data_IF_275933243092
#
_entry.id   IF_275933243092
#
_cell.length_a   1.000
_cell.length_b   1.000
_cell.length_c   1.000
_cell.angle_alpha   90.00
_cell.angle_beta   90.00
_cell.angle_gamma   90.00
#
_symmetry.space_group_name_H-M   'P 1'
#
loop_
_entity.id
_entity.type
_entity.pdbx_description
1 polymer ?
#
# COMPACT_ATOMS: atom_id res chain seq x y z
N UNK A 1 22.30 -2.67 6.65
CA UNK A 1 21.41 -1.74 5.75
C UNK A 1 20.94 -2.63 4.70
N UNK A 2 21.40 -3.12 3.28
CA UNK A 2 20.76 -4.26 2.55
C UNK A 2 20.34 -5.59 2.83
N UNK A 3 21.06 -6.36 3.95
CA UNK A 3 20.72 -7.46 4.49
C UNK A 3 19.04 -7.50 4.86
N UNK A 4 18.49 -6.38 5.68
CA UNK A 4 17.42 -6.15 6.40
C UNK A 4 16.36 -5.95 5.41
N UNK A 5 16.85 -5.17 4.65
CA UNK A 5 15.76 -4.43 3.37
C UNK A 5 15.25 -5.74 2.15
N UNK A 6 16.43 -6.50 2.27
CA UNK A 6 16.31 -8.19 1.87
C UNK A 6 15.24 -9.05 2.28
N UNK A 7 14.74 -8.84 3.60
CA UNK A 7 13.80 -9.59 4.43
C UNK A 7 12.16 -9.58 4.19
N UNK A 8 11.49 -10.24 3.60
CA UNK A 8 10.22 -9.93 3.68
C UNK A 8 9.51 -9.65 5.20
N UNK A 9 9.58 -9.99 6.02
CA UNK A 9 8.99 -9.54 7.10
C UNK A 9 9.07 -8.23 7.61
N UNK A 10 10.28 -7.38 6.99
CA UNK A 10 10.86 -5.98 7.19
C UNK A 10 9.54 -5.24 6.76
N UNK A 11 8.74 -5.22 5.40
CA UNK A 11 7.59 -4.61 5.23
C UNK A 11 6.48 -4.97 5.67
N UNK A 12 6.44 -6.15 6.84
CA UNK A 12 5.12 -5.99 7.70
C UNK A 12 5.17 -5.78 8.83
N UNK A 13 6.08 -6.11 9.58
CA UNK A 13 6.63 -6.27 11.00
C UNK A 13 6.73 -5.09 11.50
N UNK A 14 8.02 -4.38 11.12
CA UNK A 14 8.40 -3.07 11.15
C UNK A 14 7.45 -1.97 11.31
N UNK A 15 6.26 -1.73 10.40
CA UNK A 15 5.60 -1.05 10.58
C UNK A 15 3.95 -1.12 11.22
N UNK A 16 4.09 -2.87 11.97
CA UNK A 16 3.55 -2.70 12.90
C UNK A 16 3.76 -2.63 14.26
N UNK A 17 5.33 -3.30 14.51
CA UNK A 17 5.80 -2.55 15.52
C UNK A 17 5.99 -0.70 15.55
N UNK A 18 6.33 -0.22 15.39
CA UNK A 18 6.33 1.37 14.74
C UNK A 18 4.77 1.98 14.97
N UNK A 19 3.92 1.16 14.64
CA UNK A 19 2.21 2.17 14.71
C UNK A 19 1.94 1.26 16.30
N UNK A 20 2.47 0.33 16.22
CA UNK A 20 1.97 -0.02 18.07
C UNK A 20 3.10 1.07 19.08
N UNK A 21 4.01 1.32 18.94
CA UNK A 21 5.31 1.96 19.69
C UNK A 21 4.42 3.57 19.18
N UNK A 22 4.11 4.02 18.56
CA UNK A 22 3.34 5.50 18.17
C UNK A 22 2.10 5.44 18.75
N UNK A 23 1.03 4.47 19.45
CA UNK A 23 0.14 4.22 19.71
C UNK A 23 0.59 4.60 21.46
N UNK A 24 1.62 4.23 21.63
CA UNK A 24 1.55 3.91 23.02
C UNK A 24 2.17 5.25 23.67
N UNK A 25 2.68 5.63 22.35
CA UNK A 25 3.35 7.71 22.61
C UNK A 25 1.56 8.46 22.13
N UNK A 26 0.99 8.36 21.86
CA UNK A 26 -0.14 9.06 21.26
C UNK A 26 -1.26 9.23 22.10
N UNK A 27 -1.50 7.90 23.29
CA UNK A 27 -2.42 7.61 23.71
C UNK A 27 -2.29 7.59 25.13
N UNK A 28 -3.32 7.91 26.49
CA UNK A 28 -3.71 7.70 27.43
C UNK A 28 -3.75 6.37 27.64
N UNK A 29 -3.54 5.00 27.17
CA UNK A 29 -4.09 3.92 26.86
C UNK A 29 -4.89 3.34 28.11
N UNK A 30 -6.16 2.86 27.73
CA UNK A 30 -6.41 2.21 29.05
C UNK A 30 -6.00 0.81 29.26
N UNK A 31 -5.83 0.13 30.21
CA UNK A 31 -4.91 -0.87 30.12
C UNK A 31 -5.53 -2.52 30.00
N UNK A 32 -6.80 -2.71 29.66
CA UNK A 32 -7.65 -3.41 29.06
C UNK A 32 -7.44 -3.55 27.08
N UNK A 33 -6.60 -2.51 26.89
CA UNK A 33 -6.55 -2.45 25.14
C UNK A 33 -5.15 -2.41 24.78
N UNK A 34 -4.34 -2.63 25.94
CA UNK A 34 -2.86 -3.11 26.13
C UNK A 34 -2.80 -4.73 25.44
N UNK A 35 -3.68 -5.66 25.82
CA UNK A 35 -3.67 -6.85 25.47
C UNK A 35 -3.59 -6.76 23.48
N UNK A 36 -4.41 -6.16 23.11
CA UNK A 36 -4.67 -6.14 21.65
C UNK A 36 -3.14 -5.60 20.97
N UNK A 37 -2.46 -4.32 21.47
CA UNK A 37 -1.26 -4.46 20.96
C UNK A 37 -0.30 -5.29 20.63
N UNK A 38 -0.14 -6.09 22.69
CA UNK A 38 0.65 -7.03 22.49
C UNK A 38 0.29 -7.88 21.42
N UNK A 39 -0.73 -8.40 21.66
CA UNK A 39 -1.06 -9.74 20.27
C UNK A 39 -0.70 -8.88 18.84
N UNK A 40 -0.36 -7.63 18.65
CA UNK A 40 -0.08 -7.20 17.51
C UNK A 40 1.94 -7.66 17.26
N UNK A 41 2.25 -6.54 18.62
CA UNK A 41 3.87 -6.75 18.64
C UNK A 41 4.21 -8.11 18.63
N UNK A 42 3.41 -9.29 19.70
CA UNK A 42 3.79 -10.74 19.73
C UNK A 42 4.43 -11.06 18.54
N UNK A 43 3.12 -10.90 17.83
CA UNK A 43 2.85 -12.03 16.07
C UNK A 43 3.86 -11.01 14.97
N UNK A 44 3.72 -9.96 14.89
CA UNK A 44 4.66 -9.37 14.29
C UNK A 44 6.09 -9.51 14.64
N UNK A 45 6.44 -9.84 15.96
CA UNK A 45 8.20 -10.44 16.17
C UNK A 45 8.52 -11.58 15.81
N UNK A 46 7.40 -12.61 16.19
CA UNK A 46 7.01 -13.84 15.82
C UNK A 46 7.32 -13.93 14.19
N UNK A 47 6.93 -13.44 13.70
CA UNK A 47 7.28 -13.45 11.84
C UNK A 47 8.54 -12.91 11.31
N UNK A 48 9.37 -12.07 12.16
CA UNK A 48 10.45 -11.49 11.91
C UNK A 48 11.33 -12.62 12.43
N UNK A 49 11.11 -13.40 13.64
CA UNK A 49 12.00 -14.16 14.37
C UNK A 49 12.04 -15.66 13.18
N UNK A 50 10.97 -15.82 13.14
CA UNK A 50 10.43 -17.06 11.56
C UNK A 50 11.10 -16.72 10.53
N UNK A 51 11.21 -15.38 9.49
CA UNK A 51 11.67 -14.85 8.69
C UNK A 51 13.36 -15.26 8.45
N UNK A 52 14.21 -14.92 9.51
CA UNK A 52 15.28 -15.14 9.88
C UNK A 52 15.56 -16.41 9.20
N UNK A 53 14.58 -17.35 9.86
CA UNK A 53 14.62 -18.77 9.50
C UNK A 53 14.92 -19.02 8.28
N UNK A 54 13.33 -18.73 7.90
CA UNK A 54 12.23 -19.76 6.62
C UNK A 54 13.21 -18.81 5.27
N UNK A 55 14.03 -18.38 4.91
CA UNK A 55 14.84 -18.53 4.06
C UNK A 55 14.52 -17.78 2.71
N UNK A 56 13.46 -16.85 2.39
CA UNK A 56 13.04 -16.34 1.04
C UNK A 56 13.94 -14.88 1.44
N UNK A 57 14.86 -14.72 0.41
CA UNK A 57 15.40 -13.44 0.40
C UNK A 57 14.64 -12.55 -0.41
N UNK A 58 15.11 -11.07 -1.19
CA UNK A 58 14.26 -10.54 -1.74
C UNK A 58 15.73 -10.51 -2.98
N UNK A 59 16.03 -10.68 -4.31
CA UNK A 59 17.55 -10.54 -4.98
C UNK A 59 18.39 -9.70 -4.47
N UNK A 60 19.12 -10.10 -5.12
CA UNK A 60 20.51 -9.20 -4.73
C UNK A 60 19.96 -8.07 -5.49
N UNK A 61 20.37 -6.53 -4.75
CA UNK A 61 20.74 -5.41 -5.70
C UNK A 61 21.39 -5.63 -7.13
N UNK A 62 22.29 -5.96 -7.11
CA UNK A 62 22.81 -6.62 -8.65
C UNK A 62 21.90 -6.72 -9.94
N UNK A 63 21.23 -7.98 -9.35
CA UNK A 63 20.28 -8.93 -9.71
C UNK A 63 19.04 -7.48 -10.63
N UNK A 64 18.62 -7.07 -9.82
CA UNK A 64 18.07 -5.74 -10.41
C UNK A 64 18.29 -4.77 -11.31
N UNK A 65 19.80 -3.99 -10.75
CA UNK A 65 20.22 -3.75 -11.96
C UNK A 65 20.46 -3.65 -13.42
N UNK A 66 20.82 -5.08 -13.37
CA UNK A 66 21.93 -6.16 -14.44
C UNK A 66 20.20 -6.29 -15.29
N UNK A 67 18.81 -6.22 -14.57
CA UNK A 67 17.65 -6.96 -15.52
C UNK A 67 17.37 -5.45 -16.09
N UNK A 68 17.78 -5.45 -17.37
CA UNK A 68 17.12 -4.25 -18.54
C UNK A 68 16.23 -4.28 -19.19
N UNK A 69 14.98 -4.33 -18.94
CA UNK A 69 13.26 -4.08 -19.74
C UNK A 69 13.17 -3.63 -20.74
N UNK A 70 14.19 -2.47 -20.93
CA UNK A 70 13.81 -1.92 -22.12
C UNK A 70 13.79 -2.56 -23.25
N UNK A 71 12.98 -2.12 -24.71
CA UNK A 71 12.99 -3.26 -25.67
C UNK A 71 12.63 -4.84 -25.78
N UNK A 72 12.05 -5.21 -24.27
CA UNK A 72 11.80 -6.33 -24.31
C UNK A 72 10.37 -6.92 -24.00
N UNK A 73 9.91 -8.15 -24.58
CA UNK A 73 8.22 -8.28 -24.49
C UNK A 73 7.15 -7.63 -23.64
N UNK A 74 8.55 -7.87 -22.39
CA UNK A 74 7.58 -7.51 -20.67
C UNK A 74 7.35 -5.93 -20.80
N UNK A 75 8.40 -5.27 -21.12
CA UNK A 75 8.23 -4.25 -21.53
C UNK A 75 7.02 -3.31 -22.52
N UNK A 76 7.06 -4.17 -23.55
CA UNK A 76 5.81 -4.15 -24.57
C UNK A 76 4.38 -4.16 -23.78
N UNK A 77 4.50 -5.42 -23.46
CA UNK A 77 3.13 -5.50 -22.29
C UNK A 77 2.66 -4.56 -21.74
N UNK A 78 3.93 -3.86 -20.67
CA UNK A 78 3.64 -3.20 -19.58
C UNK A 78 3.26 -1.95 -20.24
N UNK A 79 3.95 -1.38 -21.13
CA UNK A 79 3.52 0.05 -21.76
C UNK A 79 2.35 -0.17 -22.88
N UNK A 80 1.74 -1.05 -22.66
CA UNK A 80 0.27 -0.62 -23.68
C UNK A 80 -0.46 -0.78 -22.36
N UNK A 81 -0.52 -1.46 -21.52
CA UNK A 81 -0.78 -1.82 -19.90
C UNK A 81 -1.41 -0.07 -19.48
N UNK A 82 0.29 0.36 -19.22
CA UNK A 82 0.37 1.61 -19.14
C UNK A 82 -0.30 2.69 -19.65
N UNK A 83 -0.61 2.69 -21.05
CA UNK A 83 -1.28 3.80 -21.73
C UNK A 83 -2.77 3.79 -21.72
N UNK A 84 -3.33 1.88 -21.19
CA UNK A 84 -4.60 2.11 -21.13
C UNK A 84 -4.65 2.33 -19.68
N UNK A 85 -4.12 2.01 -18.67
CA UNK A 85 -4.86 3.05 -17.30
C UNK A 85 -4.71 4.77 -17.64
N UNK A 86 -3.54 5.24 -18.49
CA UNK A 86 -3.16 6.67 -18.71
C UNK A 86 -4.30 7.30 -19.31
N UNK A 87 -5.53 6.23 -20.11
CA UNK A 87 -6.76 6.49 -20.90
C UNK A 87 -7.91 6.42 -19.32
N UNK A 88 -7.58 5.79 -18.68
CA UNK A 88 -9.01 5.62 -17.77
C UNK A 88 -8.87 6.71 -16.91
N UNK A 89 -7.07 7.15 -16.45
CA UNK A 89 -7.25 8.27 -15.57
C UNK A 89 -7.50 9.57 -16.39
N UNK A 90 -7.50 9.53 -17.30
CA UNK A 90 -8.18 11.28 -18.32
C UNK A 90 -9.64 10.92 -18.18
N UNK A 91 -10.18 9.25 -18.56
CA UNK A 91 -11.83 9.29 -18.45
C UNK A 91 -12.05 9.57 -17.53
N UNK A 92 -11.48 9.41 -16.21
CA UNK A 92 -11.76 9.94 -14.69
C UNK A 92 -11.80 11.27 -14.66
N UNK A 93 -10.66 11.58 -15.09
CA UNK A 93 -10.90 13.31 -14.62
C UNK A 93 -11.79 14.18 -15.84
N UNK A 94 -12.21 13.54 -17.11
CA UNK A 94 -13.22 14.18 -18.18
C UNK A 94 -14.55 14.07 -17.91
N UNK A 95 -14.88 12.76 -16.75
CA UNK A 95 -16.47 12.35 -17.19
C UNK A 95 -17.01 12.83 -15.77
N UNK A 96 -15.65 12.78 -14.48
CA UNK A 96 -16.77 13.47 -13.58
C UNK A 96 -15.73 14.24 -12.55
N UNK A 97 -16.62 14.86 -11.55
CA UNK A 97 -15.98 16.24 -11.08
C UNK A 97 -14.67 15.93 -10.30
N UNK A 98 -13.68 16.78 -10.19
CA UNK A 98 -11.97 16.56 -9.77
C UNK A 98 -12.38 16.69 -8.55
N UNK A 99 -12.51 15.83 -7.68
CA UNK A 99 -12.24 15.82 -6.01
C UNK A 99 -11.71 17.53 -5.55
N UNK A 100 -10.46 17.39 -6.19
CA UNK A 100 -9.74 18.39 -5.24
C UNK A 100 -9.90 19.99 -6.07
N UNK A 101 -10.55 20.56 -7.00
CA UNK A 101 -11.04 21.25 -7.84
C UNK A 101 -12.45 21.89 -7.30
N UNK A 102 -12.90 20.92 -7.88
CA UNK A 102 -14.72 21.10 -7.85
C UNK A 102 -14.98 20.83 -6.20
N UNK A 103 -15.10 19.41 -5.52
CA UNK A 103 -15.73 19.19 -4.07
C UNK A 103 -15.23 18.19 -3.73
N UNK A 104 -14.45 18.39 -2.57
CA UNK A 104 -13.50 16.93 -1.84
C UNK A 104 -14.51 16.05 -1.68
N UNK A 105 -16.14 16.24 -1.20
CA UNK A 105 -16.73 15.43 -0.49
C UNK A 105 -17.41 14.30 -2.42
N UNK A 106 -17.27 14.93 -3.24
CA UNK A 106 -17.44 14.23 -4.68
C UNK A 106 -16.05 12.74 -5.03
N UNK A 107 -15.26 12.73 -4.13
CA UNK A 107 -14.59 11.15 -3.68
C UNK A 107 -15.21 10.18 -3.38
N UNK A 108 -16.21 10.32 -2.26
CA UNK A 108 -16.93 9.42 -1.83
C UNK A 108 -18.09 9.03 -3.14
N UNK A 109 -18.86 10.28 -4.21
CA UNK A 109 -19.59 9.59 -4.67
C UNK A 109 -18.89 8.70 -5.90
N UNK A 110 -19.51 7.09 -5.81
CA UNK A 110 -19.24 6.26 -7.27
C UNK A 110 -19.62 6.09 -7.69
N UNK A 111 -21.06 7.06 -8.24
CA UNK A 111 -22.37 6.84 -8.74
C UNK A 111 -22.18 7.28 -10.57
N UNK A 112 -22.65 6.67 -11.25
CA UNK A 112 -23.10 7.06 -12.81
C UNK A 112 -21.84 6.28 -13.46
N UNK A 113 -20.97 4.90 -12.92
CA UNK A 113 -20.07 4.02 -13.58
C UNK A 113 -18.51 4.59 -12.93
N UNK A 114 -18.79 5.93 -12.03
CA UNK A 114 -17.07 5.92 -11.64
C UNK A 114 -16.95 4.96 -11.03
N UNK A 115 -16.88 3.55 -10.51
CA UNK A 115 -16.39 3.02 -9.54
C UNK A 115 -15.89 2.21 -10.86
N UNK A 116 -16.56 1.77 -12.05
CA UNK A 116 -15.14 1.35 -12.66
C UNK A 116 -14.40 1.50 -13.47
N UNK A 117 -14.50 2.58 -13.48
CA UNK A 117 -13.09 3.53 -14.41
C UNK A 117 -12.27 3.46 -13.44
N UNK A 118 -13.00 4.06 -11.82
CA UNK A 118 -12.02 4.06 -10.82
C UNK A 118 -11.23 3.42 -10.43
N UNK A 119 -11.77 1.72 -10.25
CA UNK A 119 -10.96 0.95 -10.36
C UNK A 119 -10.05 0.46 -11.86
N UNK A 120 -10.07 1.12 -12.73
CA UNK A 120 -8.80 0.80 -13.64
C UNK A 120 -7.48 2.14 -13.34
N UNK A 121 -8.37 3.17 -13.24
CA UNK A 121 -7.35 4.41 -12.88
C UNK A 121 -6.58 4.16 -11.52
N UNK A 122 -7.40 3.97 -10.67
CA UNK A 122 -6.21 3.76 -9.38
C UNK A 122 -5.16 2.97 -9.48
N UNK A 123 -4.86 1.90 -10.51
CA UNK A 123 -3.73 1.33 -10.67
C UNK A 123 -2.81 2.32 -11.71
N UNK A 124 -2.82 3.70 -11.24
CA UNK A 124 -1.94 4.56 -11.58
C UNK A 124 -0.36 4.38 -10.94
N UNK A 125 -0.21 4.27 -9.64
CA UNK A 125 0.49 4.06 -8.97
C UNK A 125 1.35 3.06 -9.83
N UNK A 126 1.44 2.43 -10.70
CA UNK A 126 1.97 1.53 -11.57
C UNK A 126 2.65 2.00 -12.43
N UNK A 127 2.69 3.37 -13.44
CA UNK A 127 3.05 4.07 -13.89
C UNK A 127 4.77 4.35 -13.55
N UNK A 128 4.98 4.83 -12.38
CA UNK A 128 6.04 4.95 -12.12
C UNK A 128 7.80 4.07 -12.23
N UNK A 129 6.82 2.96 -11.34
CA UNK A 129 7.75 1.28 -11.93
C UNK A 129 7.93 1.12 -13.16
N UNK A 130 6.91 1.63 -14.13
CA UNK A 130 7.01 1.17 -15.52
C UNK A 130 8.10 2.02 -16.44
N UNK A 131 7.19 3.21 -15.74
CA UNK A 131 8.38 4.27 -16.51
C UNK A 131 9.77 4.12 -16.24
N UNK A 132 9.70 3.95 -14.86
CA UNK A 132 11.33 4.00 -14.56
C UNK A 132 12.05 3.09 -15.05
N UNK A 133 11.46 1.40 -15.16
CA UNK A 133 12.01 0.30 -16.07
C UNK A 133 11.70 0.11 -17.19
N UNK A 134 11.05 0.33 -18.10
CA UNK A 134 10.75 0.04 -19.34
C UNK A 134 11.01 0.88 -20.24
N UNK A 135 10.55 2.50 -20.00
CA UNK A 135 11.10 3.37 -20.66
C UNK A 135 12.55 3.84 -20.74
N UNK A 136 12.84 4.28 -22.54
CA UNK A 136 14.41 4.83 -22.79
C UNK A 136 14.13 6.34 -22.75
N UNK A 137 13.20 6.91 -23.06
CA UNK A 137 12.95 8.43 -23.66
C UNK A 137 12.47 8.65 -22.25
N UNK A 138 13.89 10.16 -21.81
CA UNK A 138 13.34 10.51 -20.59
C UNK A 138 12.09 11.32 -21.04
N UNK A 139 11.64 12.18 -21.30
CA UNK A 139 10.07 12.80 -21.33
C UNK A 139 9.28 11.99 -20.59
N UNK A 140 9.15 10.58 -21.71
CA UNK A 140 7.86 9.95 -21.71
C UNK A 140 7.88 9.22 -20.35
N UNK A 141 9.36 8.34 -19.40
CA UNK A 141 9.80 8.27 -18.46
C UNK A 141 9.23 9.41 -17.37
N UNK A 142 9.69 10.87 -17.38
CA UNK A 142 9.00 11.66 -16.06
C UNK A 142 7.50 12.02 -16.54
N UNK A 143 7.15 11.66 -17.47
CA UNK A 143 5.71 12.26 -18.25
C UNK A 143 4.71 11.19 -16.92
N UNK A 144 5.48 9.67 -16.80
CA UNK A 144 4.92 8.69 -16.44
C UNK A 144 5.13 8.72 -14.89
N UNK A 145 5.81 9.33 -14.47
CA UNK A 145 6.23 9.09 -13.24
C UNK A 145 5.49 10.52 -12.53
N UNK A 146 4.91 11.53 -13.22
CA UNK A 146 4.45 12.75 -13.09
C UNK A 146 2.74 12.01 -12.96
N UNK A 147 2.35 11.74 -13.61
CA UNK A 147 0.71 11.40 -13.91
C UNK A 147 0.88 10.51 -12.70
N UNK A 148 1.95 9.43 -12.41
CA UNK A 148 1.30 8.46 -11.39
C UNK A 148 1.24 9.22 -9.86
N UNK A 149 1.88 10.50 -9.59
CA UNK A 149 2.25 11.01 -8.67
C UNK A 149 0.96 12.39 -8.59
N UNK A 150 0.61 12.80 -9.74
CA UNK A 150 -0.60 13.90 -9.76
C UNK A 150 -1.63 13.40 -10.04
N UNK A 151 -2.23 12.55 -10.78
CA UNK A 151 -3.49 11.95 -10.66
C UNK A 151 -3.76 11.84 -9.12
N UNK A 152 -3.25 10.86 -8.63
CA UNK A 152 -3.58 10.18 -6.96
C UNK A 152 -4.62 12.22 -6.11
N UNK A 153 -2.90 12.93 -6.40
CA UNK A 153 -3.44 14.50 -5.62
C UNK A 153 -4.34 14.89 -6.17
N UNK A 154 -5.07 15.05 -7.41
CA UNK A 154 -6.35 15.62 -8.51
C UNK A 154 -7.74 14.96 -7.82
N UNK A 155 -8.03 13.23 -7.96
CA UNK A 155 -8.47 12.21 -7.16
C UNK A 155 -8.85 12.53 -5.26
N UNK A 156 -7.77 13.20 -4.49
CA UNK A 156 -7.81 13.46 -3.29
C UNK A 156 -7.76 11.85 -2.48
N UNK A 157 -6.59 10.82 -3.52
CA UNK A 157 -6.43 9.38 -3.28
C UNK A 157 -5.08 9.02 -2.50
N UNK A 158 -4.79 9.45 -1.26
CA UNK A 158 -4.41 9.14 -0.29
C UNK A 158 -3.09 7.99 -0.78
N UNK A 159 -3.79 6.70 -0.66
CA UNK A 159 -3.53 5.11 -0.92
C UNK A 159 -3.00 5.43 -2.15
N UNK A 160 -3.02 5.51 -2.82
CA UNK A 160 -2.60 5.70 -4.58
C UNK A 160 -1.49 6.26 -4.28
N UNK A 161 -1.32 8.14 -3.73
CA UNK A 161 -0.15 8.33 -3.88
C UNK A 161 1.05 8.05 -3.01
N UNK A 162 0.96 7.33 -2.14
CA UNK A 162 1.14 6.64 -1.01
C UNK A 162 2.08 5.23 -2.10
N UNK A 163 1.33 4.41 -2.62
CA UNK A 163 1.82 3.36 -3.65
C UNK A 163 2.63 3.85 -4.81
N UNK A 164 2.59 4.93 -5.26
CA UNK A 164 3.38 5.98 -6.18
C UNK A 164 4.73 6.04 -5.87
N UNK A 165 4.79 6.57 -4.37
CA UNK A 165 5.48 7.15 -3.61
C UNK A 165 6.84 6.17 -3.29
N UNK A 166 5.76 4.98 -2.85
CA UNK A 166 6.95 3.75 -2.32
C UNK A 166 7.38 3.01 -3.41
N UNK A 167 6.37 2.63 -4.51
CA UNK A 167 7.08 2.09 -5.74
C UNK A 167 8.34 2.92 -6.34
N UNK A 168 8.04 3.83 -6.55
CA UNK A 168 9.36 4.81 -6.64
C UNK A 168 10.42 4.71 -5.96
N UNK A 169 10.26 4.83 -5.00
CA UNK A 169 11.35 4.84 -3.70
C UNK A 169 12.21 3.84 -4.00
N UNK A 170 11.15 2.36 -3.97
CA UNK A 170 11.54 1.15 -3.92
C UNK A 170 12.85 0.78 -5.07
N UNK A 171 12.14 1.13 -6.54
CA UNK A 171 12.74 0.90 -7.57
C UNK A 171 14.12 1.90 -7.65
N UNK A 172 14.64 2.90 -6.97
CA UNK A 172 15.21 3.74 -7.08
C UNK A 172 16.72 3.16 -5.71
N UNK A 173 15.91 2.73 -4.75
CA UNK A 173 16.81 2.28 -3.91
C UNK A 173 17.47 0.48 -4.68
N UNK A 174 17.00 -0.32 -5.56
CA UNK A 174 17.22 -1.55 -5.60
C UNK A 174 18.02 -1.56 -7.04
N UNK A 175 17.53 -0.26 -7.66
CA UNK A 175 18.74 0.24 -8.58
C UNK A 175 19.96 0.74 -8.89
N UNK A 176 19.96 0.94 -7.65
CA UNK A 176 21.24 1.92 -7.63
C UNK A 176 22.50 1.15 -7.50
N UNK A 177 23.39 1.43 -7.75
CA UNK A 177 25.09 0.98 -7.87
C UNK A 177 25.71 1.20 -5.73
N UNK A 178 25.44 -0.58 -5.26
CA UNK A 178 26.12 -0.50 -3.65
C UNK A 178 27.18 1.03 -3.38
N UNK A 179 28.10 0.83 -4.75
CA UNK A 179 29.60 1.58 -4.53
C UNK A 179 29.00 3.15 -4.06
N UNK A 180 27.95 3.38 -4.61
CA UNK A 180 27.00 4.99 -4.50
C UNK A 180 26.92 4.73 -2.76
N UNK A 181 26.61 6.23 -2.21
CA UNK A 181 26.26 6.09 -1.02
C UNK A 181 24.19 6.25 -0.94
N UNK A 182 23.48 5.72 -0.15
CA UNK A 182 22.27 5.98 -0.17
C UNK A 182 21.23 7.62 -0.64
N UNK A 183 20.96 7.58 -1.47
CA UNK A 183 20.33 8.99 -1.95
C UNK A 183 19.47 9.29 -0.56
N UNK A 184 19.36 9.45 0.66
CA UNK A 184 19.22 9.65 1.58
C UNK A 184 18.29 11.19 1.67
N UNK A 185 18.88 12.09 0.94
CA UNK A 185 18.30 13.30 0.69
C UNK A 185 16.97 13.33 -0.14
N UNK A 186 17.22 12.20 -1.34
CA UNK A 186 16.14 12.03 -2.24
C UNK A 186 14.93 11.54 -1.36
N UNK A 187 14.85 10.17 -0.54
CA UNK A 187 14.05 9.42 0.13
C UNK A 187 13.46 10.16 1.76
N UNK A 188 14.16 11.48 1.96
CA UNK A 188 13.68 11.59 3.26
C UNK A 188 12.92 13.18 2.23
N UNK A 189 13.27 13.33 1.35
CA UNK A 189 12.77 14.63 0.87
C UNK A 189 11.53 13.91 0.31
N UNK A 190 11.39 13.01 -0.70
CA UNK A 190 10.18 12.39 -1.25
C UNK A 190 8.71 11.59 0.18
N UNK A 191 9.53 11.36 1.03
CA UNK A 191 8.94 10.90 2.48
C UNK A 191 8.06 12.11 3.02
N UNK A 192 9.01 12.92 3.45
CA UNK A 192 8.39 14.70 3.59
C UNK A 192 7.33 15.42 2.48
N UNK A 193 7.66 14.90 1.54
CA UNK A 193 6.66 15.47 0.43
C UNK A 193 5.65 14.88 0.77
N UNK A 194 5.75 13.35 0.33
CA UNK A 194 4.78 12.37 1.06
C UNK A 194 3.53 12.76 1.96
N UNK A 195 4.24 12.95 3.22
CA UNK A 195 3.65 13.29 4.44
C UNK A 195 3.21 14.63 4.72
N UNK A 196 3.28 15.58 3.83
CA UNK A 196 3.03 17.06 4.31
C UNK A 196 1.79 17.02 3.14
N UNK A 197 1.58 16.41 1.67
CA UNK A 197 0.60 16.05 1.15
C UNK A 197 -0.71 15.27 1.37
N UNK A 198 -0.15 14.28 1.84
CA UNK A 198 -0.86 13.46 3.03
C UNK A 198 -1.69 13.98 4.34
N UNK A 199 -0.90 14.77 5.02
CA UNK A 199 -1.58 15.95 6.16
C UNK A 199 -2.33 17.19 5.74
N UNK A 200 -2.07 17.86 4.22
CA UNK A 200 -3.33 19.26 3.88
C UNK A 200 -4.30 17.86 3.23
N UNK A 201 -4.16 16.76 2.99
CA UNK A 201 -5.33 16.04 1.70
C UNK A 201 -5.94 15.44 2.95
N UNK A 202 -5.19 14.84 4.16
CA UNK A 202 -6.39 15.31 5.45
C UNK A 202 -7.03 15.95 5.84
N UNK A 203 -6.72 17.48 6.41
CA UNK A 203 -6.71 18.33 6.91
C UNK A 203 -8.17 19.02 5.48
N UNK A 204 -7.89 18.91 4.37
CA UNK A 204 -9.14 19.53 3.49
C UNK A 204 -9.78 18.27 3.36
N UNK A 205 -10.31 17.39 3.13
CA UNK A 205 -11.22 15.87 3.31
C UNK A 205 -11.72 15.75 4.80
N UNK A 206 -11.26 15.96 5.89
CA UNK A 206 -11.51 15.41 7.09
C UNK A 206 -11.84 16.42 7.96
N UNK A 207 -11.47 17.87 7.74
CA UNK A 207 -11.30 19.26 9.02
C UNK A 207 -9.93 19.24 9.62
N UNK A 208 -11.31 19.60 11.06
CA UNK A 208 -10.45 20.01 12.12
C UNK A 208 -10.20 18.87 13.01
N UNK A 209 -8.94 18.13 13.73
CA UNK A 209 -8.99 17.34 14.80
C UNK A 209 -9.59 17.83 16.25
N UNK A 210 -10.12 19.14 16.39
CA UNK A 210 -10.34 19.41 17.73
C UNK A 210 -11.49 19.02 18.62
N UNK A 211 -12.22 18.56 17.74
CA UNK A 211 -13.25 17.46 17.88
C UNK A 211 -13.54 16.18 17.84
N UNK A 212 -12.43 15.80 18.54
CA UNK A 212 -11.92 14.42 18.20
C UNK A 212 -11.83 14.06 19.72
N UNK A 213 -12.55 13.64 20.28
CA UNK A 213 -12.44 13.03 21.81
C UNK A 213 -11.74 11.57 21.86
N UNK A 214 -10.48 11.25 21.95
CA UNK A 214 -10.06 10.32 22.15
C UNK A 214 -9.10 10.83 23.20
N UNK A 215 -8.45 9.82 24.12
CA UNK A 215 -7.55 9.73 24.93
C UNK A 215 -6.08 9.98 25.17
N UNK A 216 -5.97 11.42 23.87
CA UNK A 216 -4.50 11.27 23.62
C UNK A 216 -4.03 12.28 24.83
N UNK A 217 -2.57 11.73 24.93
CA UNK A 217 -1.43 11.89 25.35
C UNK A 217 -1.06 13.91 25.54
N UNK A 218 -0.58 14.07 26.26
CA UNK A 218 -0.21 15.05 26.28
C UNK A 218 0.93 15.62 25.15
N UNK A 219 1.55 14.78 24.47
CA UNK A 219 2.62 14.99 23.84
C UNK A 219 1.86 14.89 22.22
N UNK A 220 0.75 13.89 22.37
CA UNK A 220 0.29 14.31 20.80
C UNK A 220 -0.72 16.06 20.91
N UNK A 221 -1.23 16.44 22.47
CA UNK A 221 -1.84 17.79 21.96
C UNK A 221 -0.91 18.48 22.15
N UNK A 222 0.52 18.40 22.42
CA UNK A 222 1.12 19.59 21.78
C UNK A 222 2.10 19.66 20.33
N UNK A 223 1.83 18.26 19.63
CA UNK A 223 2.08 18.59 18.07
C UNK A 223 1.60 19.33 17.23
N UNK A 224 2.08 19.66 16.38
CA UNK A 224 1.42 20.88 15.42
C UNK A 224 0.53 19.98 14.78
N UNK A 225 -0.43 20.57 13.93
CA UNK A 225 -1.53 20.19 13.19
C UNK A 225 -1.44 19.38 12.43
N UNK A 226 -0.35 19.35 11.47
CA UNK A 226 0.03 18.41 10.69
C UNK A 226 0.78 16.88 11.07
N UNK A 227 1.05 17.25 12.46
CA UNK A 227 1.78 15.91 12.89
C UNK A 227 0.86 15.10 13.37
N UNK A 228 0.16 15.78 14.32
CA UNK A 228 -1.34 15.27 14.76
C UNK A 228 -1.98 14.48 13.83
N UNK A 229 -2.17 15.21 12.66
CA UNK A 229 -2.83 13.90 11.59
C UNK A 229 -2.16 12.64 11.31
N UNK A 230 -0.72 12.93 11.17
CA UNK A 230 0.50 11.77 10.92
C UNK A 230 0.41 10.62 11.95
N UNK A 231 0.22 11.18 13.21
CA UNK A 231 0.49 10.73 14.38
C UNK A 231 -1.24 9.72 14.77
N UNK A 232 -2.26 10.50 14.31
CA UNK A 232 -3.48 9.52 14.52
C UNK A 232 -3.54 8.87 13.18
N UNK A 233 -3.32 8.69 12.21
CA UNK A 233 -3.54 7.73 11.00
C UNK A 233 -2.72 6.70 11.38
N UNK A 234 -1.37 6.50 12.07
CA UNK A 234 -0.39 6.00 11.85
C UNK A 234 -0.89 5.16 13.55
N UNK A 235 -1.19 5.82 14.11
CA UNK A 235 -1.64 5.06 15.81
C UNK A 235 -3.35 4.49 15.55
N UNK A 236 -4.27 5.12 15.14
CA UNK A 236 -5.29 5.17 15.53
C UNK A 236 -5.88 3.09 15.17
N UNK A 237 -5.52 2.97 14.00
CA UNK A 237 -5.72 1.35 14.04
C UNK A 237 -5.52 0.13 15.25
N UNK A 238 -3.76 0.44 15.14
CA UNK A 238 -3.39 -0.39 16.74
C UNK A 238 -4.53 0.24 17.68
N UNK A 239 -4.97 1.41 18.41
CA UNK A 239 -6.05 1.81 18.78
C UNK A 239 -7.30 0.89 18.87
N UNK A 240 -7.87 1.66 18.24
CA UNK A 240 -8.99 0.67 18.09
C UNK A 240 -8.74 -0.87 17.78
N UNK A 241 -7.94 -1.16 17.20
CA UNK A 241 -7.57 -2.35 17.15
C UNK A 241 -7.57 -3.24 19.12
N UNK A 242 -6.90 -2.70 19.76
CA UNK A 242 -6.79 -2.58 21.00
C UNK A 242 -8.35 -2.54 21.76
N UNK A 243 -9.01 -1.72 21.37
CA UNK A 243 -10.30 -1.40 21.64
C UNK A 243 -11.16 -2.60 21.57
N UNK A 244 -11.64 -2.63 20.18
CA UNK A 244 -12.33 -3.93 19.93
C UNK A 244 -12.31 -4.95 20.54
N UNK A 245 -10.54 -5.68 20.98
CA UNK A 245 -10.47 -6.81 21.32
C UNK A 245 -11.09 -6.73 22.64
N UNK A 246 -10.63 -5.76 23.78
CA UNK A 246 -11.13 -5.20 25.40
C UNK A 246 -13.01 -5.61 24.93
N UNK A 247 -14.03 -4.92 24.49
CA UNK A 247 -15.16 -4.97 24.27
C UNK A 247 -15.60 -6.23 23.79
N UNK A 248 -14.76 -7.66 23.66
CA UNK A 248 -15.57 -8.83 22.75
C UNK A 248 -16.00 -8.50 22.08
N UNK A 249 -16.45 -7.64 20.93
CA UNK A 249 -17.22 -7.32 20.01
C UNK A 249 -17.32 -8.01 18.85
N UNK A 250 -18.01 -8.75 18.07
CA UNK A 250 -18.02 -10.16 17.54
C UNK A 250 -19.14 -9.21 16.22
N UNK A 251 -18.26 -9.16 14.94
CA UNK A 251 -19.35 -8.70 13.71
C UNK A 251 -18.61 -9.31 12.54
N UNK A 252 -19.35 -10.89 11.76
CA UNK A 252 -18.28 -11.09 10.53
C UNK A 252 -18.75 -10.35 9.09
N UNK A 253 -20.03 -9.53 9.67
CA UNK A 253 -20.25 -8.21 8.01
C UNK A 253 -19.40 -7.80 7.56
N UNK A 254 -18.80 -7.11 8.35
CA UNK A 254 -17.75 -6.34 7.60
C UNK A 254 -16.25 -7.56 7.26
N UNK A 255 -16.20 -8.70 7.63
CA UNK A 255 -14.92 -9.27 6.96
C UNK A 255 -15.76 -9.55 5.53
N UNK A 256 -17.27 -10.34 5.51
CA UNK A 256 -17.87 -10.46 4.60
C UNK A 256 -17.95 -9.39 3.57
N UNK A 257 -17.75 -8.35 3.46
CA UNK A 257 -18.47 -7.08 2.77
C UNK A 257 -17.04 -6.83 2.04
N UNK A 258 -15.57 -6.99 2.80
CA UNK A 258 -14.51 -6.98 2.69
C UNK A 258 -13.74 -8.22 1.30
N UNK A 259 -14.36 -9.69 1.23
CA UNK A 259 -13.85 -10.47 0.74
C UNK A 259 -14.75 -10.98 -0.43
N UNK A 260 -15.70 -10.52 -0.15
CA UNK A 260 -17.01 -10.70 -1.27
C UNK A 260 -17.79 -9.54 -2.18
N UNK A 261 -17.25 -9.90 -3.80
CA UNK A 261 -17.45 -8.71 -4.35
C UNK A 261 -19.06 -8.26 -4.29
N UNK A 262 -19.42 -7.20 -4.03
CA UNK A 262 -21.09 -6.87 -4.30
C UNK A 262 -21.95 -7.14 -2.85
N UNK A 263 -21.11 -7.21 -1.75
CA UNK A 263 -22.05 -7.86 -0.36
C UNK A 263 -22.27 -6.47 -0.05
N UNK A 264 -21.94 -5.70 0.13
CA UNK A 264 -22.22 -4.27 0.39
C UNK A 264 -20.92 -3.05 0.66
N UNK A 265 -21.03 -1.96 1.15
CA UNK A 265 -20.27 -1.02 1.74
C UNK A 265 -18.90 -1.41 2.77
N UNK A 266 -18.36 -0.90 2.94
CA UNK A 266 -17.24 -1.46 4.11
C UNK A 266 -17.14 -0.08 4.81
N UNK A 267 -18.01 0.12 5.45
CA UNK A 267 -18.37 2.04 6.37
C UNK A 267 -18.66 1.36 7.68
N UNK A 268 -17.63 2.08 8.50
CA UNK A 268 -17.56 1.64 9.54
C UNK A 268 -18.53 2.70 9.99
N UNK A 269 -18.42 4.02 9.70
CA UNK A 269 -19.00 5.15 10.29
C UNK A 269 -20.61 4.94 10.17
N UNK A 270 -21.33 4.56 11.12
CA UNK A 270 -22.97 4.65 11.11
C UNK A 270 -23.46 3.54 11.34
N UNK A 271 -21.97 2.80 11.47
CA UNK A 271 -22.25 1.07 12.26
C UNK A 271 -22.55 0.82 13.78
N UNK A 272 -23.06 -0.27 14.22
CA UNK A 272 -23.37 -0.38 15.61
C UNK A 272 -21.81 -1.35 16.01
N UNK A 273 -20.41 -0.61 15.42
CA UNK A 273 -19.38 -1.17 16.00
C UNK A 273 -18.81 -0.33 17.60
N UNK A 274 -18.27 -0.40 18.31
CA UNK A 274 -18.36 0.20 19.09
C UNK A 274 -17.08 1.08 19.53
N UNK A 275 -16.63 1.89 18.16
CA UNK A 275 -15.55 2.23 18.97
C UNK A 275 -15.18 3.66 19.33
N UNK A 276 -14.59 3.91 20.10
CA UNK A 276 -14.45 5.18 21.03
C UNK A 276 -14.64 6.74 20.55
N UNK A 277 -14.08 6.79 19.19
CA UNK A 277 -14.50 7.90 18.47
C UNK A 277 -15.17 7.65 17.00
N UNK A 278 -15.98 7.51 16.60
CA UNK A 278 -16.95 6.59 15.77
C UNK A 278 -16.65 7.35 14.42
N UNK A 279 -16.21 8.87 14.39
CA UNK A 279 -15.57 9.22 12.88
C UNK A 279 -14.48 9.52 13.00
N UNK A 280 -13.55 8.36 13.54
CA UNK A 280 -12.42 8.11 14.00
C UNK A 280 -11.98 6.33 13.52
N UNK A 281 -12.61 5.99 11.86
CA UNK A 281 -12.78 4.94 11.83
C UNK A 281 -11.42 4.24 10.87
N UNK A 282 -10.52 4.40 11.22
CA UNK A 282 -9.28 3.67 10.76
C UNK A 282 -8.96 2.26 11.24
N UNK A 283 -8.97 1.17 10.53
CA UNK A 283 -8.99 0.23 11.34
C UNK A 283 -6.91 -0.54 10.84
N UNK A 284 -6.48 -1.76 11.18
CA UNK A 284 -5.70 -2.52 10.89
C UNK A 284 -6.62 -3.20 10.11
N UNK A 285 -5.50 -3.98 8.61
CA UNK A 285 -5.54 -4.72 7.77
C UNK A 285 -6.29 -6.02 8.54
N UNK A 286 -5.89 -5.99 9.84
CA UNK A 286 -6.35 -7.89 10.80
C UNK A 286 -8.01 -7.25 11.62
N UNK A 287 -8.19 -5.96 11.92
CA UNK A 287 -9.22 -5.47 12.47
C UNK A 287 -10.31 -6.16 12.22
N UNK A 288 -10.75 -6.70 10.52
CA UNK A 288 -12.06 -7.10 10.41
C UNK A 288 -11.91 -8.96 10.71
N UNK A 289 -10.53 -9.35 10.55
CA UNK A 289 -10.83 -11.11 11.00
C UNK A 289 -10.27 -10.97 12.84
N UNK A 290 -10.19 -9.73 13.54
CA UNK A 290 -10.42 -9.89 14.82
C UNK A 290 -12.25 -9.84 15.43
N UNK A 291 -12.84 -9.14 14.44
CA UNK A 291 -14.34 -8.90 14.63
C UNK A 291 -14.86 -10.38 14.43
N UNK A 292 -14.19 -11.11 12.97
CA UNK A 292 -15.12 -12.20 12.43
C UNK A 292 -14.97 -13.38 13.31
N UNK A 293 -13.63 -13.66 13.81
CA UNK A 293 -13.27 -14.89 14.78
C UNK A 293 -12.22 -14.68 15.71
N UNK A 294 -12.21 -13.20 16.21
CA UNK A 294 -11.47 -13.11 17.65
C UNK A 294 -9.98 -12.95 17.46
N UNK A 295 -9.29 -12.82 18.66
CA UNK A 295 -7.67 -13.23 18.16
C UNK A 295 -7.11 -13.77 17.16
N UNK A 296 -7.70 -15.13 17.13
CA UNK A 296 -7.27 -15.99 16.53
C UNK A 296 -7.48 -15.94 14.76
N UNK A 297 -8.31 -15.01 14.34
CA UNK A 297 -8.76 -14.38 13.15
C UNK A 297 -7.08 -13.52 12.61
N UNK A 298 -7.40 -12.69 14.09
CA UNK A 298 -6.31 -11.71 13.58
C UNK A 298 -4.94 -12.44 13.66
N UNK A 299 -4.62 -13.28 14.38
CA UNK A 299 -3.15 -13.85 13.81
C UNK A 299 -3.17 -14.32 12.28
N UNK A 300 -4.07 -15.09 11.83
CA UNK A 300 -4.03 -15.89 10.77
C UNK A 300 -4.16 -14.79 9.70
N UNK A 301 -4.62 -14.00 9.73
CA UNK A 301 -4.48 -12.80 9.08
C UNK A 301 -3.16 -12.42 8.34
N UNK A 302 -2.66 -12.03 10.21
CA UNK A 302 -1.47 -11.57 10.06
C UNK A 302 -0.41 -12.29 9.33
N UNK A 303 -0.46 -13.84 9.57
CA UNK A 303 0.63 -15.27 8.96
C UNK A 303 0.05 -15.05 7.06
N UNK A 304 -1.31 -15.12 7.14
CA UNK A 304 -1.72 -15.53 5.56
C UNK A 304 -1.03 -14.25 5.28
N UNK A 305 -1.31 -12.95 5.61
CA UNK A 305 -0.22 -11.74 4.48
C UNK A 305 0.79 -11.72 4.59
N UNK A 306 2.26 -12.27 5.30
CA UNK A 306 2.95 -12.70 5.23
C UNK A 306 3.10 -13.69 4.48
N UNK A 307 2.61 -14.59 4.60
CA UNK A 307 2.79 -15.93 3.70
C UNK A 307 2.68 -15.40 2.01
N UNK A 308 1.50 -14.17 1.86
CA UNK A 308 2.03 -14.17 0.24
C UNK A 308 2.79 -13.27 -0.15
N UNK A 309 3.30 -12.11 1.16
CA UNK A 309 4.72 -11.35 0.96
C UNK A 309 5.77 -12.42 0.59
N UNK A 310 6.25 -13.65 1.27
CA UNK A 310 6.94 -14.29 0.73
C UNK A 310 7.15 -15.16 -0.06
N UNK A 311 5.62 -15.51 -0.45
CA UNK A 311 5.35 -16.17 -1.94
C UNK A 311 5.27 -15.05 -3.18
N UNK A 312 5.40 -13.85 -2.79
CA UNK A 312 5.97 -12.42 -3.72
C UNK A 312 7.22 -12.24 -3.67
N UNK A 313 8.01 -12.65 -3.00
CA UNK A 313 9.34 -12.56 -2.97
C UNK A 313 10.02 -14.19 -3.48
N UNK A 314 9.27 -15.17 -4.02
CA UNK A 314 9.94 -16.14 -4.18
C UNK A 314 9.60 -16.19 -6.07
N UNK A 315 8.43 -15.21 -6.31
CA UNK A 315 8.18 -15.69 -7.88
C UNK A 315 9.16 -13.77 -8.33
N UNK A 316 9.90 -13.44 -7.61
CA UNK A 316 11.00 -12.92 -8.34
C UNK A 316 12.29 -13.43 -8.49
N UNK A 317 11.83 -14.52 -7.92
CA UNK A 317 13.47 -16.01 -8.41
C UNK A 317 13.10 -16.39 -10.07
N UNK A 318 13.67 -16.38 -10.77
CA UNK A 318 15.37 -16.47 -10.48
C UNK A 318 15.70 -14.95 -11.36
N UNK A 319 14.99 -14.09 -12.11
CA UNK A 319 15.49 -13.26 -13.32
C UNK A 319 14.80 -11.66 -12.95
N UNK A 320 14.00 -11.73 -11.26
CA UNK A 320 13.90 -10.22 -11.47
C UNK A 320 12.54 -9.44 -12.38
N UNK A 321 11.38 -10.49 -13.15
CA UNK A 321 10.62 -10.04 -13.73
C UNK A 321 9.87 -9.02 -13.45
N UNK A 322 9.39 -7.62 -14.38
CA UNK A 322 8.77 -6.91 -13.95
C UNK A 322 7.31 -7.33 -13.47
N UNK A 323 6.24 -8.04 -13.80
CA UNK A 323 5.13 -8.42 -13.13
C UNK A 323 5.01 -8.87 -11.61
N UNK A 324 6.14 -10.16 -11.53
CA UNK A 324 6.39 -10.41 -10.02
C UNK A 324 6.80 -9.31 -9.27
N UNK A 325 7.46 -8.19 -9.74
CA UNK A 325 8.14 -6.95 -9.12
C UNK A 325 6.61 -6.18 -8.71
N UNK A 326 5.92 -6.10 -9.89
CA UNK A 326 4.45 -5.63 -9.20
C UNK A 326 3.79 -6.45 -8.57
N UNK A 327 3.39 -7.75 -8.37
CA UNK A 327 2.74 -7.84 -7.37
C UNK A 327 3.64 -7.65 -6.09
N UNK A 328 4.79 -8.15 -6.09
CA UNK A 328 5.97 -7.81 -4.71
C UNK A 328 5.58 -5.90 -4.25
N UNK A 329 5.72 -5.48 -5.27
CA UNK A 329 5.41 -3.81 -5.00
C UNK A 329 4.28 -3.81 -4.21
N UNK A 330 2.90 -4.14 -4.77
CA UNK A 330 1.80 -4.42 -4.51
C UNK A 330 1.28 -4.85 -2.76
N UNK A 331 2.14 -6.11 -2.77
CA UNK A 331 1.90 -6.58 -1.48
C UNK A 331 2.51 -6.02 -0.38
N UNK A 332 3.91 -5.62 -0.75
CA UNK A 332 4.80 -5.28 0.32
C UNK A 332 4.21 -3.73 0.64
N UNK A 333 3.23 -2.98 -0.29
CA UNK A 333 2.87 -1.34 -0.13
C UNK A 333 1.80 -2.12 0.89
N UNK A 334 1.10 -2.98 0.64
CA UNK A 334 -0.18 -3.24 1.95
C UNK A 334 0.21 -3.48 3.12
N UNK A 335 1.25 -4.24 2.95
CA UNK A 335 1.92 -4.77 4.17
C UNK A 335 3.02 -3.32 5.25
N UNK A 336 3.17 -2.76 4.23
CA UNK A 336 3.51 -1.16 5.00
C UNK A 336 2.42 -0.30 5.41
N UNK A 337 1.61 -0.73 5.21
CA UNK A 337 0.28 -0.07 4.92
C UNK A 337 -1.24 -0.70 6.36
N UNK A 338 -0.75 -2.22 6.60
CA UNK A 338 -1.37 -2.72 7.48
C UNK A 338 -1.82 -2.39 8.35
N UNK A 339 -1.02 -1.23 9.25
CA UNK A 339 -1.32 -0.80 10.76
C UNK A 339 -2.72 0.22 10.62
N UNK A 340 -3.05 0.62 8.83
CA UNK A 340 -3.72 1.93 9.16
C UNK A 340 -4.79 1.86 7.58
N UNK A 341 -4.60 1.19 6.97
CA UNK A 341 -5.31 1.06 5.89
C UNK A 341 -5.57 -0.20 5.03
N UNK A 342 -6.75 -0.92 5.50
CA UNK A 342 -6.50 -2.21 5.07
C UNK A 342 -7.39 -2.42 3.49
N UNK A 343 -6.35 -3.24 2.90
CA UNK A 343 -5.96 -3.12 1.18
C UNK A 343 -5.72 -4.67 0.52
N UNK A 344 -5.10 -5.23 1.76
CA UNK A 344 -4.67 -6.70 1.20
C UNK A 344 -5.35 -8.02 1.34
N UNK A 345 -6.38 -7.77 1.49
CA UNK A 345 -7.68 -8.73 1.42
C UNK A 345 -8.93 -8.57 0.61
N UNK A 346 -8.68 -7.37 0.06
CA UNK A 346 -9.59 -6.80 -1.07
C UNK A 346 -9.92 -7.59 -2.65
N UNK A 347 -11.05 -7.42 -2.60
CA UNK A 347 -11.15 -8.17 -4.41
C UNK A 347 -10.36 -7.35 -5.06
N UNK A 348 -10.19 -5.80 -5.27
CA UNK A 348 -9.58 -5.39 -5.69
C UNK A 348 -7.81 -5.49 -6.00
N UNK A 349 -7.24 -5.68 -4.90
CA UNK A 349 -5.93 -6.30 -4.80
C UNK A 349 -5.65 -7.64 -5.24
N UNK A 350 -6.42 -9.02 -5.09
CA UNK A 350 -6.56 -10.09 -5.64
C UNK A 350 -6.68 -9.89 -7.14
N UNK A 351 -7.35 -9.02 -7.71
CA UNK A 351 -7.89 -8.50 -9.36
C UNK A 351 -6.70 -7.88 -9.82
N UNK A 352 -5.92 -6.80 -9.04
CA UNK A 352 -4.52 -6.47 -9.34
C UNK A 352 -3.19 -7.46 -9.91
N UNK A 353 -3.36 -8.49 -8.96
CA UNK A 353 -2.44 -10.00 -8.79
C UNK A 353 -2.72 -10.81 -10.04
N UNK A 354 -4.17 -11.34 -10.12
CA UNK A 354 -4.90 -11.39 -10.99
C UNK A 354 -4.12 -10.91 -12.71
N UNK A 355 -4.48 -9.46 -12.74
CA UNK A 355 -4.11 -8.86 -14.28
C UNK A 355 -2.40 -9.17 -13.99
N UNK A 356 -1.32 -8.47 -13.05
CA UNK A 356 -0.30 -9.26 -13.41
C UNK A 356 -0.02 -10.55 -13.92
N UNK A 357 -0.62 -11.56 -13.64
CA UNK A 357 -0.60 -13.11 -13.57
C UNK A 357 -0.74 -13.28 -15.64
N UNK A 358 -1.54 -12.65 -15.61
CA UNK A 358 -2.01 -12.99 -17.10
C UNK A 358 -1.27 -11.88 -18.07
N UNK A 359 -0.67 -11.08 -17.39
CA UNK A 359 -0.24 -10.19 -18.74
C UNK A 359 1.79 -10.36 -18.68
N UNK A 360 1.98 -11.24 -17.46
CA UNK A 360 2.87 -12.45 -17.48
C UNK A 360 2.95 -13.52 -18.89
N UNK A 361 1.78 -13.93 -18.74
CA UNK A 361 1.69 -14.78 -19.43
C UNK A 361 1.43 -14.69 -20.87
N UNK A 362 0.78 -13.20 -21.28
CA UNK A 362 0.51 -12.52 -22.46
C UNK A 362 2.18 -12.29 -22.86
N UNK A 363 2.94 -11.68 -22.13
CA UNK A 363 4.42 -11.09 -22.37
C UNK A 363 5.47 -12.41 -22.75
N UNK A 364 5.02 -13.63 -22.33
CA UNK A 364 5.62 -14.73 -22.68
C UNK A 364 4.96 -15.44 -24.00
N UNK A 365 4.21 -15.57 -24.17
CA UNK A 365 3.12 -15.52 -25.46
C UNK A 365 3.50 -15.20 -26.77
N UNK A 366 4.29 -13.88 -26.54
CA UNK A 366 4.82 -12.72 -27.95
C UNK A 366 6.41 -13.57 -28.16
N UNK A 367 6.78 -13.28 -29.46
CA UNK A 367 7.49 -13.78 -30.22
C UNK A 367 9.22 -13.14 -29.29
N UNK A 368 10.56 -13.61 -29.21
CA UNK A 368 11.47 -13.29 -28.72
C UNK A 368 12.30 -12.62 -29.64
N UNK A 369 12.20 -11.24 -30.25
CA UNK A 369 13.40 -10.59 -31.50
C UNK A 369 15.20 -10.84 -31.22
N UNK A 370 15.40 -11.02 -30.21
CA UNK A 370 16.85 -11.34 -29.38
C UNK A 370 17.26 -12.69 -29.83
N UNK A 371 16.21 -13.67 -30.21
CA UNK A 371 16.61 -15.00 -30.76
C UNK A 371 16.86 -15.14 -32.21
N UNK A 372 16.08 -14.06 -32.79
CA UNK A 372 15.71 -14.08 -34.56
C UNK A 372 16.97 -13.40 -35.02
N UNK A 373 18.08 -13.11 -34.15
CA UNK A 373 19.16 -12.06 -34.75
C UNK A 373 20.28 -13.09 -35.00
N UNK A 374 20.42 -14.67 -34.15
CA UNK A 374 21.48 -15.65 -33.71
C UNK A 374 21.00 -16.99 -34.68
N UNK A 375 20.23 -16.51 -35.52
CA UNK A 375 19.32 -17.76 -36.12
C UNK A 375 19.53 -17.30 -37.73
N UNK A 376 20.61 -16.83 -38.22
CA UNK A 376 21.13 -16.90 -39.54
C UNK A 376 22.52 -17.75 -39.90
N UNK A 377 23.30 -18.43 -39.81
CA UNK A 377 24.30 -18.53 -39.99
C UNK A 377 24.39 -17.77 -41.65
#
# INVERSE_FOLDING_TARGET
MSRLLRLPSVYLAVPILLACALTLLSYDLPGDYLQGMLLLVITALGILLFDVFAGPRLPPMPVFRQRNHVGTRESFVALAYAAGILVFCLLDLLLFPIPLLDNPSSYATMEGGREHVRHISDMCWTLPPIGMLCVRNKWLRNLLVFIGVAFPVLVIDRNRLFASLFSLAFVVVVRRSEAKPLPWKAVVFIGLLGASVFSVLGILRSGTLDTVTLPFSDTYRAAPPGIKWLLLYISAGPYNFGAILAKHYSNATFLINQLVPGAGSVATAGTGIPLDASNINVGTEFFPFLMAWGPAGAVLSMVGLYALLAWSVRRMHPAASLFPLLIFLRISYCCVMSPFAPQAYTFTNAGFIGVCLVLQLLAASLPNRSHALHSYP
#
